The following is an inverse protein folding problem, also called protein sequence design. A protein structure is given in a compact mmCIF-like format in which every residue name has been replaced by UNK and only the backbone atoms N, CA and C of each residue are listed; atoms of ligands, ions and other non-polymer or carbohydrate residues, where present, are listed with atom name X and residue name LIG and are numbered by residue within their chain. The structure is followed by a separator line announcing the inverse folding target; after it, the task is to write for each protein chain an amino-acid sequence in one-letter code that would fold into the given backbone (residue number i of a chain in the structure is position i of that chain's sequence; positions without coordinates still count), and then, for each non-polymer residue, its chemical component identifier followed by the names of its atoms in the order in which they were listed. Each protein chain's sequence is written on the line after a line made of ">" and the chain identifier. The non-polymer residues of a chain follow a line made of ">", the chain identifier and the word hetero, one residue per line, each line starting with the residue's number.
data_IF_825536781446
#
_entry.id   IF_825536781446
#
_cell.length_a   1.000
_cell.length_b   1.000
_cell.length_c   1.000
_cell.angle_alpha   90.00
_cell.angle_beta   90.00
_cell.angle_gamma   90.00
#
_symmetry.space_group_name_H-M   'P 1'
#
loop_
_entity.id
_entity.type
_entity.pdbx_description
1 polymer ?
#
# COMPACT_ATOMS: atom_id res chain seq x y z
N UNK A 1 -25.01 -8.42 0.45
CA UNK A 1 -25.81 -7.09 0.32
C UNK A 1 -26.88 -6.49 1.62
N UNK A 2 -27.00 -6.01 2.26
CA UNK A 2 -28.20 -5.46 2.87
C UNK A 2 -29.06 -4.74 1.90
N UNK A 3 -30.44 -5.10 1.43
CA UNK A 3 -31.42 -4.99 0.61
C UNK A 3 -32.80 -4.05 1.41
N UNK A 4 -32.28 -3.07 1.65
CA UNK A 4 -33.51 -2.08 2.93
C UNK A 4 -34.81 -2.19 1.80
N UNK A 5 -34.67 -2.09 0.65
CA UNK A 5 -35.82 -1.81 -0.18
C UNK A 5 -37.21 -3.51 -0.20
N UNK A 6 -36.83 -4.42 0.65
CA UNK A 6 -37.04 -5.76 1.24
C UNK A 6 -37.87 -5.47 2.23
N UNK A 7 -37.17 -4.46 3.46
CA UNK A 7 -37.94 -3.97 4.66
C UNK A 7 -38.41 -2.80 4.63
N UNK A 8 -39.36 -2.48 3.58
CA UNK A 8 -39.67 -1.30 3.54
C UNK A 8 -38.94 0.01 3.90
N UNK A 9 -38.03 0.18 3.29
CA UNK A 9 -36.69 1.24 3.62
C UNK A 9 -36.18 1.21 4.78
N UNK A 10 -36.16 0.22 5.70
CA UNK A 10 -35.89 0.13 6.75
C UNK A 10 -34.30 -0.63 7.03
N UNK A 11 -33.07 0.16 7.25
CA UNK A 11 -31.80 0.24 7.19
C UNK A 11 -31.64 -0.97 8.07
N UNK A 12 -31.80 -0.99 9.35
CA UNK A 12 -31.45 -1.80 10.15
C UNK A 12 -31.96 -2.88 10.30
N UNK A 13 -33.53 -3.07 10.01
CA UNK A 13 -34.10 -4.76 9.53
C UNK A 13 -33.43 -5.09 8.90
N UNK A 14 -33.20 -4.60 7.66
CA UNK A 14 -32.39 -4.78 6.66
C UNK A 14 -30.68 -5.81 7.06
N UNK A 15 -30.35 -5.00 7.73
CA UNK A 15 -28.77 -5.25 8.30
C UNK A 15 -29.39 -6.61 9.50
N UNK A 16 -29.72 -6.22 10.34
CA UNK A 16 -30.00 -7.75 11.23
C UNK A 16 -30.59 -9.08 10.13
N UNK A 17 -31.23 -9.13 9.21
CA UNK A 17 -31.72 -9.95 8.68
C UNK A 17 -30.58 -10.12 7.84
N UNK A 18 -29.32 -9.18 7.30
CA UNK A 18 -28.63 -10.20 6.38
C UNK A 18 -27.70 -10.83 7.67
N UNK A 19 -26.97 -9.66 8.58
CA UNK A 19 -25.94 -10.60 9.63
C UNK A 19 -26.80 -12.29 10.30
N UNK A 20 -28.05 -12.22 10.72
CA UNK A 20 -28.21 -13.62 11.26
C UNK A 20 -28.30 -14.46 9.72
N UNK A 21 -28.46 -14.19 8.44
CA UNK A 21 -28.66 -15.14 7.34
C UNK A 21 -27.48 -15.19 7.45
N UNK A 22 -26.21 -14.52 7.27
CA UNK A 22 -24.82 -14.53 6.97
C UNK A 22 -24.21 -15.71 8.12
N UNK A 23 -24.63 -15.21 9.39
CA UNK A 23 -24.09 -16.49 10.65
C UNK A 23 -25.28 -17.91 10.45
N UNK A 24 -26.10 -17.94 10.27
CA UNK A 24 -26.32 -19.11 9.88
C UNK A 24 -25.91 -19.94 8.74
N UNK A 25 -25.58 -19.34 7.11
CA UNK A 25 -24.80 -20.20 6.59
C UNK A 25 -23.13 -20.66 6.97
N UNK A 26 -22.69 -19.27 7.99
CA UNK A 26 -21.20 -20.00 8.64
C UNK A 26 -21.50 -21.13 9.30
N UNK A 27 -22.27 -21.19 10.19
CA UNK A 27 -22.27 -22.09 11.42
C UNK A 27 -22.67 -23.20 10.78
N UNK A 28 -23.42 -23.29 9.19
CA UNK A 28 -23.40 -24.68 8.48
C UNK A 28 -22.02 -24.84 7.72
N UNK A 29 -21.46 -24.10 7.34
CA UNK A 29 -19.85 -24.41 6.95
C UNK A 29 -19.12 -25.05 7.63
N UNK A 30 -19.29 -24.11 8.94
CA UNK A 30 -18.48 -24.69 10.31
C UNK A 30 -18.15 -26.18 10.53
N UNK A 31 -19.91 -26.79 10.53
CA UNK A 31 -20.96 -28.13 10.45
C UNK A 31 -19.94 -29.55 9.81
N UNK A 32 -20.14 -28.53 8.30
CA UNK A 32 -19.41 -29.25 7.28
C UNK A 32 -17.74 -29.67 6.91
N UNK A 33 -17.10 -28.65 7.78
CA UNK A 33 -15.77 -28.10 7.45
C UNK A 33 -14.70 -29.09 8.19
N UNK A 34 -13.94 -29.77 7.70
CA UNK A 34 -12.71 -30.60 7.57
C UNK A 34 -11.63 -29.54 8.42
N UNK A 35 -10.99 -29.57 9.49
CA UNK A 35 -10.04 -28.82 9.92
C UNK A 35 -8.64 -28.90 9.08
N UNK A 36 -8.49 -29.94 8.09
CA UNK A 36 -7.22 -29.94 7.49
C UNK A 36 -7.01 -29.22 6.39
N UNK A 37 -8.76 -28.86 5.55
CA UNK A 37 -8.90 -28.60 4.53
C UNK A 37 -9.32 -26.85 4.80
N UNK A 38 -8.64 -26.34 3.43
CA UNK A 38 -9.16 -24.23 3.75
C UNK A 38 -10.15 -24.51 3.05
N UNK A 39 -11.12 -23.75 3.57
CA UNK A 39 -12.34 -22.77 2.98
C UNK A 39 -11.93 -21.93 2.33
N UNK A 40 -12.98 -21.10 1.50
CA UNK A 40 -12.42 -19.90 0.51
C UNK A 40 -13.87 -19.09 0.51
N UNK A 41 -13.90 -17.89 0.91
CA UNK A 41 -15.02 -16.89 0.84
C UNK A 41 -14.73 -16.36 -0.22
N UNK A 42 -15.22 -15.29 -1.31
CA UNK A 42 -14.90 -14.19 -2.21
C UNK A 42 -16.57 -12.91 -1.59
N UNK A 43 -15.33 -12.14 -1.25
CA UNK A 43 -15.93 -10.51 -0.94
C UNK A 43 -15.78 -9.89 -1.98
N UNK A 44 -17.21 -9.15 -2.60
CA UNK A 44 -16.81 -7.83 -3.60
C UNK A 44 -16.56 -6.64 -2.53
N UNK A 45 -14.97 -6.20 -2.24
CA UNK A 45 -14.89 -5.42 -1.65
C UNK A 45 -14.73 -3.84 -1.88
N UNK A 46 -15.37 -3.03 -1.72
CA UNK A 46 -15.02 -1.68 -2.25
C UNK A 46 -13.86 -0.61 -1.54
N UNK A 47 -13.40 -0.26 -2.35
CA UNK A 47 -12.07 0.93 -1.68
C UNK A 47 -12.66 1.93 -0.69
N UNK A 48 -13.91 1.84 -0.91
CA UNK A 48 -14.55 2.79 0.43
C UNK A 48 -14.50 2.12 1.57
N UNK A 49 -14.69 0.84 1.79
CA UNK A 49 -14.56 0.14 2.90
C UNK A 49 -13.53 -0.04 3.35
N UNK A 50 -11.97 0.00 3.04
CA UNK A 50 -10.91 0.11 3.51
C UNK A 50 -10.36 1.39 3.54
N UNK A 51 -11.06 2.77 2.95
CA UNK A 51 -11.18 4.35 3.35
C UNK A 51 -12.26 4.53 4.42
N UNK A 52 -12.93 4.03 4.84
CA UNK A 52 -13.41 4.21 6.22
C UNK A 52 -12.68 4.32 7.23
N UNK A 53 -11.86 6.23 7.06
CA UNK A 53 -11.35 6.93 8.07
C UNK A 53 -12.08 6.87 9.16
N UNK A 54 -11.67 5.42 10.11
CA UNK A 54 -11.47 5.74 11.96
C UNK A 54 -11.32 7.26 11.73
N UNK A 55 -12.23 8.45 11.79
CA UNK A 55 -12.00 9.68 12.29
C UNK A 55 -12.20 9.77 13.39
N UNK A 56 -10.56 10.05 14.25
CA UNK A 56 -10.68 10.66 15.46
C UNK A 56 -12.16 11.44 15.85
N UNK A 57 -12.96 11.28 16.97
CA UNK A 57 -13.72 11.38 17.90
C UNK A 57 -13.48 13.03 18.21
N UNK A 58 -14.75 13.16 17.48
CA UNK A 58 -14.90 14.36 18.08
C UNK A 58 -16.47 14.62 18.18
N UNK A 59 -16.78 14.57 19.56
CA UNK A 59 -18.53 14.95 19.75
C UNK A 59 -19.10 13.56 20.19
N UNK A 60 -18.17 12.43 20.46
CA UNK A 60 -18.73 11.39 21.45
C UNK A 60 -19.98 10.65 21.15
N UNK A 61 -20.51 11.26 19.26
CA UNK A 61 -20.61 10.32 18.30
C UNK A 61 -20.49 9.50 17.15
N UNK A 62 -20.00 8.30 17.99
CA UNK A 62 -19.47 7.28 16.48
C UNK A 62 -20.43 7.14 15.97
N UNK A 63 -20.26 7.51 14.29
CA UNK A 63 -21.27 7.21 13.26
C UNK A 63 -20.24 5.65 13.42
N UNK A 64 -21.56 4.83 13.98
CA UNK A 64 -21.32 3.19 13.96
C UNK A 64 -21.55 2.50 12.35
N UNK A 65 -20.82 2.82 11.42
CA UNK A 65 -20.88 2.43 10.08
C UNK A 65 -19.53 1.29 10.18
N UNK A 66 -20.52 -0.08 11.14
CA UNK A 66 -19.04 -1.26 10.74
C UNK A 66 -19.71 -1.55 9.14
N UNK A 67 -18.92 -1.55 8.17
CA UNK A 67 -18.26 -1.55 7.19
C UNK A 67 -18.79 -3.08 6.94
N UNK A 68 -19.44 -3.26 5.81
CA UNK A 68 -20.09 -5.63 5.39
C UNK A 68 -18.58 -6.21 5.65
N UNK A 69 -17.81 -5.61 5.56
CA UNK A 69 -16.29 -5.97 5.99
C UNK A 69 -16.16 -6.46 7.63
N UNK A 70 -16.23 -5.64 8.10
CA UNK A 70 -16.13 -6.00 9.59
C UNK A 70 -17.32 -6.97 9.99
N UNK A 71 -18.45 -6.93 9.60
CA UNK A 71 -19.83 -8.06 9.82
C UNK A 71 -19.54 -9.48 9.44
N UNK A 72 -18.30 -9.23 8.30
CA UNK A 72 -18.14 -10.64 7.80
C UNK A 72 -17.07 -11.25 8.23
N UNK A 73 -16.26 -10.90 8.52
CA UNK A 73 -15.13 -11.06 9.40
C UNK A 73 -15.68 -11.28 10.81
N UNK A 74 -16.33 -10.82 11.73
CA UNK A 74 -17.35 -11.45 12.66
C UNK A 74 -17.83 -12.48 12.72
N UNK A 75 -18.68 -12.66 11.97
CA UNK A 75 -19.48 -13.62 11.30
C UNK A 75 -18.98 -14.67 11.62
N UNK A 76 -17.80 -14.86 10.32
CA UNK A 76 -16.91 -16.09 10.73
C UNK A 76 -15.71 -16.36 11.98
N UNK A 77 -15.63 -15.36 12.82
CA UNK A 77 -15.17 -15.85 13.86
C UNK A 77 -16.42 -16.32 14.93
N UNK A 78 -17.32 -15.50 15.45
CA UNK A 78 -18.09 -15.90 15.78
C UNK A 78 -19.06 -17.52 15.00
N UNK A 79 -18.56 -17.96 14.13
CA UNK A 79 -18.67 -19.21 13.59
C UNK A 79 -17.88 -20.01 14.07
N UNK A 80 -16.41 -19.76 14.69
CA UNK A 80 -15.44 -20.89 15.11
C UNK A 80 -14.18 -20.78 14.39
N UNK A 81 -14.48 -20.22 13.10
CA UNK A 81 -13.38 -20.03 11.87
C UNK A 81 -11.87 -19.03 12.59
N UNK A 82 -10.99 -19.67 11.95
CA UNK A 82 -9.61 -18.66 12.13
C UNK A 82 -9.31 -18.78 10.31
N UNK A 83 -9.11 -16.93 10.39
CA UNK A 83 -8.69 -16.36 9.14
C UNK A 83 -7.00 -16.76 8.95
N UNK A 84 -6.53 -16.98 7.79
CA UNK A 84 -5.74 -17.38 7.49
C UNK A 84 -4.62 -16.70 6.56
N UNK A 85 -5.68 -16.13 5.41
CA UNK A 85 -5.31 -15.29 4.20
C UNK A 85 -5.92 -14.40 3.71
N UNK A 86 -5.58 -13.12 3.28
CA UNK A 86 -6.68 -12.44 2.21
C UNK A 86 -5.96 -12.05 1.27
N UNK A 87 -6.60 -12.43 0.07
CA UNK A 87 -6.11 -12.29 -1.14
C UNK A 87 -7.09 -11.38 -2.15
N UNK A 88 -5.97 -9.90 -2.18
CA UNK A 88 -7.03 -9.28 -3.28
C UNK A 88 -7.00 -10.28 -4.62
N UNK A 89 -7.90 -10.11 -5.44
CA UNK A 89 -8.27 -10.91 -6.59
C UNK A 89 -8.85 -9.41 -7.56
N UNK A 90 -7.86 -10.07 -8.99
CA UNK A 90 -8.67 -9.04 -9.96
C UNK A 90 -9.32 -9.53 -11.18
N UNK A 91 -11.09 -9.01 -11.10
CA UNK A 91 -11.85 -9.84 -12.03
C UNK A 91 -11.60 -9.19 -13.65
N UNK A 92 -11.28 -10.02 -14.39
CA UNK A 92 -11.17 -9.90 -15.49
C UNK A 92 -11.77 -9.12 -17.10
N UNK A 93 -13.07 -9.19 -16.12
CA UNK A 93 -14.62 -8.67 -16.40
C UNK A 93 -14.65 -7.52 -15.62
N UNK A 94 -14.34 -6.11 -15.97
CA UNK A 94 -15.48 -4.94 -15.86
C UNK A 94 -16.47 -4.74 -16.48
N UNK A 95 -17.61 -5.78 -15.80
CA UNK A 95 -19.36 -6.24 -16.55
C UNK A 95 -19.62 -4.75 -15.40
N UNK A 96 -20.20 -3.86 -15.98
CA UNK A 96 -21.07 -2.97 -15.59
C UNK A 96 -21.32 -1.45 -15.82
N UNK A 97 -22.02 -1.02 -16.75
CA UNK A 97 -22.63 0.81 -17.09
C UNK A 97 -22.27 1.90 -16.39
N UNK A 98 -21.21 1.67 -15.58
CA UNK A 98 -21.09 2.26 -14.70
C UNK A 98 -19.45 2.91 -14.18
N UNK A 99 -19.06 3.08 -15.53
CA UNK A 99 -17.44 3.20 -15.67
C UNK A 99 -16.69 4.47 -15.38
N UNK A 100 -17.78 5.38 -14.85
CA UNK A 100 -17.37 6.18 -14.68
C UNK A 100 -17.17 7.25 -13.09
N UNK A 101 -17.22 6.14 -11.93
CA UNK A 101 -17.39 6.38 -10.51
C UNK A 101 -16.60 5.41 -9.87
N UNK A 102 -16.76 4.01 -10.29
CA UNK A 102 -16.15 3.21 -9.40
C UNK A 102 -15.47 2.09 -9.88
N UNK A 103 -14.50 1.73 -11.04
CA UNK A 103 -13.30 1.23 -11.90
C UNK A 103 -12.44 0.31 -10.86
N UNK A 104 -12.42 0.23 -9.63
CA UNK A 104 -11.17 -0.52 -8.65
C UNK A 104 -12.61 -0.88 -7.39
N UNK A 105 -13.18 -2.25 -8.26
CA UNK A 105 -13.54 -2.79 -6.83
C UNK A 105 -13.16 -4.32 -7.26
N UNK A 106 -11.79 -4.53 -6.44
CA UNK A 106 -11.37 -5.30 -6.44
C UNK A 106 -11.74 -6.75 -5.71
N UNK A 107 -12.11 -7.92 -5.61
CA UNK A 107 -12.55 -8.66 -5.34
C UNK A 107 -11.41 -9.57 -4.00
N UNK A 108 -12.04 -9.86 -3.20
CA UNK A 108 -11.30 -10.59 -1.95
C UNK A 108 -11.58 -11.79 -2.09
N UNK A 109 -10.14 -12.53 -1.95
CA UNK A 109 -10.61 -14.03 -1.17
C UNK A 109 -10.09 -14.11 -0.24
N UNK A 110 -11.23 -14.47 0.77
CA UNK A 110 -10.81 -15.18 2.17
C UNK A 110 -10.63 -16.57 2.42
N UNK A 111 -9.62 -16.64 3.06
CA UNK A 111 -9.04 -18.10 3.62
C UNK A 111 -9.41 -18.30 4.92
N UNK A 112 -9.84 -19.51 5.33
CA UNK A 112 -10.15 -19.63 6.60
C UNK A 112 -10.13 -20.81 6.68
N UNK A 113 -10.53 -21.46 7.99
CA UNK A 113 -10.47 -22.90 8.15
C UNK A 113 -10.61 -22.76 9.90
N UNK A 114 -11.25 -24.06 10.07
CA UNK A 114 -12.25 -24.42 11.88
C UNK A 114 -10.97 -24.08 12.57
N UNK A 115 -11.06 -23.03 14.02
CA UNK A 115 -10.13 -22.76 14.86
C UNK A 115 -9.95 -23.93 15.77
N UNK A 116 -8.54 -24.40 16.30
CA UNK A 116 -8.60 -25.59 17.19
C UNK A 116 -9.46 -25.05 18.13
N UNK A 117 -9.75 -25.92 18.83
CA UNK A 117 -10.72 -25.93 19.93
C UNK A 117 -10.03 -25.65 21.43
N UNK A 118 -8.65 -26.32 21.51
CA UNK A 118 -7.66 -25.85 22.49
C UNK A 118 -7.19 -24.35 22.08
N UNK A 119 -7.39 -23.90 21.21
CA UNK A 119 -6.68 -21.68 21.04
C UNK A 119 -7.08 -20.97 22.36
N UNK A 120 -5.76 -21.17 22.73
CA UNK A 120 -5.49 -20.01 24.16
C UNK A 120 -6.15 -18.88 23.81
N UNK A 121 -6.09 -17.85 25.16
CA UNK A 121 -6.51 -16.91 25.07
C UNK A 121 -5.11 -16.14 25.25
N UNK A 122 -5.49 -14.66 24.93
CA UNK A 122 -3.91 -13.78 25.15
C UNK A 122 -4.34 -12.38 25.35
N UNK A 123 -3.42 -11.51 26.09
CA UNK A 123 -3.90 -10.22 26.09
C UNK A 123 -3.67 -8.75 25.18
N UNK A 124 -4.27 -7.80 24.66
CA UNK A 124 -3.92 -7.12 23.82
C UNK A 124 -1.97 -6.47 23.17
N UNK A 125 -1.84 -6.80 24.36
CA UNK A 125 -0.32 -6.52 24.23
C UNK A 125 0.84 -7.24 24.04
N UNK A 126 0.41 -8.89 23.70
CA UNK A 126 0.62 -10.17 23.32
C UNK A 126 0.53 -10.01 21.89
N UNK A 127 -0.64 -9.57 21.61
CA UNK A 127 -1.24 -9.95 20.29
C UNK A 127 -0.34 -8.46 19.85
N UNK A 128 0.10 -7.45 20.09
CA UNK A 128 0.94 -6.12 18.94
C UNK A 128 1.98 -6.74 19.18
N UNK A 129 2.53 -7.56 20.15
CA UNK A 129 4.03 -7.80 20.30
C UNK A 129 4.27 -8.61 19.20
N UNK A 130 3.54 -9.92 18.74
CA UNK A 130 3.17 -10.71 17.99
C UNK A 130 2.71 -9.92 16.71
N UNK A 131 2.03 -9.61 16.24
CA UNK A 131 1.64 -8.60 15.07
C UNK A 131 3.51 -7.71 14.59
N UNK A 132 3.83 -6.88 15.76
CA UNK A 132 4.79 -6.29 15.60
C UNK A 132 5.70 -7.47 14.89
N UNK A 133 6.31 -8.38 15.09
CA UNK A 133 7.11 -9.43 14.83
C UNK A 133 6.97 -10.24 13.73
N UNK A 134 5.55 -10.66 13.38
CA UNK A 134 5.02 -12.03 12.40
C UNK A 134 5.12 -10.38 10.81
N UNK A 135 4.28 -9.26 10.81
CA UNK A 135 4.01 -8.52 10.30
C UNK A 135 4.76 -8.10 9.02
N UNK A 136 5.65 -7.47 9.60
CA UNK A 136 7.25 -6.68 8.68
C UNK A 136 7.70 -7.69 8.18
N UNK A 137 7.63 -9.38 8.28
CA UNK A 137 8.00 -10.56 7.50
C UNK A 137 7.45 -9.94 6.25
N UNK A 138 5.82 -10.71 6.35
CA UNK A 138 4.90 -10.74 5.72
C UNK A 138 4.56 -9.32 4.66
N UNK A 139 5.07 -8.25 5.25
CA UNK A 139 4.82 -7.09 4.03
C UNK A 139 6.16 -7.22 3.46
N UNK A 140 7.26 -7.77 3.85
CA UNK A 140 8.57 -7.59 2.74
C UNK A 140 8.30 -8.71 1.61
N UNK A 141 7.54 -10.00 2.04
CA UNK A 141 7.04 -10.69 1.25
C UNK A 141 6.50 -10.01 -0.17
N UNK A 142 5.00 -9.41 0.45
CA UNK A 142 4.57 -8.91 -0.29
C UNK A 142 4.83 -7.93 -1.44
N UNK A 143 5.69 -6.92 -0.94
CA UNK A 143 6.53 -5.74 -1.53
C UNK A 143 7.63 -6.53 -2.71
N UNK A 144 8.29 -8.16 -2.10
CA UNK A 144 9.38 -8.80 -3.15
C UNK A 144 8.18 -9.11 -4.34
N UNK A 145 6.80 -9.47 -3.77
CA UNK A 145 6.25 -10.44 -5.04
C UNK A 145 5.44 -9.05 -5.88
N UNK A 146 5.87 -7.62 -5.80
CA UNK A 146 5.20 -6.11 -6.53
C UNK A 146 3.64 -6.31 -6.36
N UNK A 147 3.39 -6.44 -4.82
CA UNK A 147 2.02 -6.52 -4.79
C UNK A 147 1.20 -5.17 -4.97
N UNK A 148 0.55 -4.79 -5.99
CA UNK A 148 0.51 -3.43 -5.80
C UNK A 148 -0.22 -2.56 -4.55
N UNK A 149 0.33 -1.21 -3.93
CA UNK A 149 0.28 -0.82 -2.72
C UNK A 149 -1.43 -0.38 -2.30
N UNK A 150 -1.97 -0.25 -3.19
CA UNK A 150 -3.82 0.08 -3.25
C UNK A 150 -4.34 -1.41 -2.82
N UNK A 151 -3.35 -2.52 -3.10
CA UNK A 151 -3.64 -4.09 -2.88
C UNK A 151 -3.15 -4.28 -1.42
N UNK A 152 -2.00 -3.62 -1.46
CA UNK A 152 -1.15 -3.92 -0.24
C UNK A 152 -1.77 -3.89 1.07
N UNK A 153 -2.59 -2.78 1.09
CA UNK A 153 -3.39 -2.60 2.52
C UNK A 153 -3.93 -3.81 2.78
N UNK A 154 -4.94 -4.00 2.06
CA UNK A 154 -5.62 -5.37 1.82
C UNK A 154 -4.97 -6.68 1.92
N UNK A 155 -4.22 -7.57 1.66
CA UNK A 155 -3.31 -8.16 1.72
C UNK A 155 -3.00 -8.71 2.87
N UNK A 156 -2.19 -6.86 3.40
CA UNK A 156 -1.67 -7.25 5.17
C UNK A 156 -2.61 -7.63 6.26
N UNK A 157 -4.16 -7.32 5.89
CA UNK A 157 -5.71 -7.72 6.90
C UNK A 157 -5.02 -9.19 6.84
N UNK A 158 -4.55 -9.93 5.85
CA UNK A 158 -4.63 -11.49 6.18
C UNK A 158 -4.07 -11.76 7.02
N UNK A 159 -2.69 -11.59 6.93
CA UNK A 159 -1.39 -11.88 8.05
C UNK A 159 -1.66 -11.21 9.35
N UNK A 160 -2.14 -9.74 9.68
CA UNK A 160 -2.67 -9.50 10.46
C UNK A 160 -4.25 -10.11 11.57
N UNK A 161 -4.96 -10.69 10.63
CA UNK A 161 -5.82 -11.25 11.21
C UNK A 161 -5.83 -12.63 11.71
N UNK A 162 -4.69 -13.25 10.85
CA UNK A 162 -4.16 -14.87 11.03
C UNK A 162 -3.65 -14.64 12.68
N UNK A 163 -2.95 -13.94 13.12
CA UNK A 163 -2.39 -13.60 14.25
C UNK A 163 -4.00 -13.26 15.79
N UNK A 164 -4.64 -12.79 14.95
CA UNK A 164 -5.56 -11.79 16.03
C UNK A 164 -6.74 -13.34 15.85
N UNK A 165 -6.92 -14.12 14.79
CA UNK A 165 -7.84 -15.09 15.21
C UNK A 165 -7.27 -16.00 15.37
N UNK A 166 -6.01 -16.46 15.44
CA UNK A 166 -5.17 -17.79 16.11
C UNK A 166 -5.70 -18.17 17.38
N UNK A 167 -6.07 -17.40 18.50
CA UNK A 167 -6.42 -17.14 19.44
C UNK A 167 -8.03 -17.28 19.76
N UNK A 168 -8.40 -18.31 20.87
CA UNK A 168 -9.90 -17.95 21.30
C UNK A 168 -10.24 -16.68 21.50
N UNK A 169 -9.81 -15.57 22.35
CA UNK A 169 -10.16 -14.46 22.10
C UNK A 169 -8.86 -13.27 22.62
N UNK A 170 -8.56 -12.40 22.24
CA UNK A 170 -7.86 -11.33 22.14
C UNK A 170 -8.46 -10.05 23.88
N UNK A 171 -7.70 -10.37 24.48
CA UNK A 171 -8.77 -9.40 26.26
C UNK A 171 -7.55 -8.12 26.09
N UNK A 172 -8.45 -6.83 26.24
CA UNK A 172 -8.62 -6.01 26.65
C UNK A 172 -8.03 -5.92 28.66
N UNK A 173 -7.28 -4.70 28.37
CA UNK A 173 -7.05 -4.54 30.21
C UNK A 173 -8.09 -4.84 30.92
N UNK A 174 -9.28 -4.78 31.02
CA UNK A 174 -10.75 -4.59 31.44
C UNK A 174 -11.25 -5.99 31.28
N UNK A 175 -10.63 -6.99 30.75
CA UNK A 175 -11.16 -8.44 30.55
C UNK A 175 -12.26 -8.79 29.70
N UNK A 176 -12.72 -7.73 28.47
CA UNK A 176 -13.54 -7.56 27.94
C UNK A 176 -12.54 -7.80 26.27
N UNK A 177 -13.63 -8.61 25.49
CA UNK A 177 -13.42 -9.27 23.94
C UNK A 177 -12.75 -7.50 23.00
N UNK A 178 -11.50 -8.03 22.43
CA UNK A 178 -10.86 -6.89 21.50
C UNK A 178 -11.70 -6.68 20.57
N UNK A 179 -12.28 -6.06 19.80
CA UNK A 179 -13.62 -6.48 18.88
C UNK A 179 -12.35 -6.29 17.25
N UNK A 180 -13.01 -6.87 16.86
CA UNK A 180 -12.41 -7.08 15.10
C UNK A 180 -12.10 -5.88 14.69
N UNK A 181 -13.23 -4.66 14.56
CA UNK A 181 -12.99 -3.00 14.44
C UNK A 181 -11.31 -3.25 15.12
N UNK A 182 -11.44 -2.64 16.14
CA UNK A 182 -10.06 -2.92 17.22
C UNK A 182 -8.86 -3.30 16.10
N UNK A 183 -9.20 -4.74 16.18
CA UNK A 183 -7.73 -5.59 15.68
C UNK A 183 -7.63 -5.27 14.24
N UNK A 184 -8.33 -4.73 13.03
CA UNK A 184 -7.78 -4.27 12.06
C UNK A 184 -7.61 -2.55 12.53
N UNK A 185 -8.48 -1.87 13.61
CA UNK A 185 -7.11 -0.37 13.01
C UNK A 185 -5.35 -0.99 13.68
N UNK A 186 -5.34 -1.94 14.68
CA UNK A 186 -4.38 -1.96 15.24
C UNK A 186 -3.24 -2.88 14.23
N UNK A 187 -3.80 -3.65 13.38
CA UNK A 187 -3.02 -4.17 12.10
C UNK A 187 -2.94 -3.16 11.62
N UNK A 188 -3.33 -2.53 10.77
CA UNK A 188 -3.02 -0.76 9.96
C UNK A 188 -2.45 0.03 10.42
N UNK A 189 -2.50 -0.12 11.91
CA UNK A 189 -1.34 0.89 12.68
C UNK A 189 0.21 0.21 12.63
N UNK A 190 0.39 -0.95 12.75
CA UNK A 190 1.36 -1.92 13.11
C UNK A 190 2.25 -2.02 11.92
N UNK A 191 1.04 -2.24 10.44
CA UNK A 191 1.63 -2.10 9.09
C UNK A 191 2.44 -0.90 8.92
N UNK A 192 1.74 0.45 9.10
CA UNK A 192 2.50 1.66 8.83
C UNK A 192 3.68 2.12 9.41
N UNK A 193 3.82 1.10 10.85
CA UNK A 193 4.55 1.36 11.96
C UNK A 193 6.07 0.89 10.78
N UNK A 194 5.41 -0.42 10.50
CA UNK A 194 6.64 -1.16 9.46
C UNK A 194 7.26 -0.76 8.36
N UNK A 195 6.20 -0.60 7.50
CA UNK A 195 6.76 0.79 6.73
C UNK A 195 7.27 1.71 6.95
N UNK A 196 7.01 3.02 7.84
CA UNK A 196 7.95 3.57 8.27
C UNK A 196 9.48 3.46 9.03
N UNK A 197 9.02 2.24 9.51
CA UNK A 197 10.83 1.96 9.80
C UNK A 197 11.78 1.49 8.98
N UNK A 198 11.41 1.25 7.39
CA UNK A 198 12.25 1.44 6.32
C UNK A 198 12.95 2.48 6.37
N UNK A 199 12.21 3.90 6.56
CA UNK A 199 12.93 5.06 6.35
C UNK A 199 14.31 5.23 6.86
N UNK A 200 14.79 4.52 7.60
CA UNK A 200 16.15 4.46 8.18
C UNK A 200 17.10 3.82 6.86
N UNK A 201 16.71 3.28 5.98
CA UNK A 201 16.90 2.14 4.90
C UNK A 201 17.54 3.07 3.43
N UNK A 202 17.01 4.35 2.98
CA UNK A 202 17.03 5.35 2.49
C UNK A 202 18.14 6.26 2.88
N UNK A 203 18.86 6.56 1.47
CA UNK A 203 19.75 7.84 1.68
C UNK A 203 19.06 9.07 2.38
N UNK A 204 20.01 10.22 2.56
CA UNK A 204 19.98 10.94 4.08
C UNK A 204 18.63 12.02 3.57
N UNK A 205 18.91 12.36 2.05
CA UNK A 205 18.59 13.38 1.03
C UNK A 205 17.19 12.83 0.63
N UNK A 206 17.15 11.73 0.55
CA UNK A 206 15.90 10.66 0.34
C UNK A 206 14.94 10.68 1.81
N UNK A 207 15.46 10.62 2.35
CA UNK A 207 14.54 10.21 3.69
C UNK A 207 14.48 12.20 4.29
N UNK A 208 15.44 13.40 3.75
CA UNK A 208 14.70 14.23 4.04
C UNK A 208 13.82 14.62 2.95
N UNK A 209 13.30 14.40 1.75
CA UNK A 209 12.66 14.20 0.90
C UNK A 209 10.97 13.28 1.30
N UNK A 210 10.99 12.37 1.88
CA UNK A 210 10.08 12.00 2.51
C UNK A 210 9.30 12.26 3.62
N UNK A 211 10.64 13.12 4.78
CA UNK A 211 9.89 14.23 5.48
C UNK A 211 9.23 15.54 5.02
N UNK A 212 9.76 16.01 4.19
CA UNK A 212 9.04 17.00 3.46
C UNK A 212 7.84 17.00 2.92
N UNK A 213 7.83 15.86 1.94
CA UNK A 213 6.90 15.31 1.56
C UNK A 213 5.70 15.10 2.11
N UNK A 214 5.84 14.31 3.26
CA UNK A 214 4.70 14.23 4.42
C UNK A 214 4.32 15.11 4.61
N UNK A 215 4.73 16.17 4.78
CA UNK A 215 4.65 17.37 5.65
C UNK A 215 3.76 18.32 4.70
N UNK A 216 4.22 18.75 3.29
CA UNK A 216 4.11 19.80 2.56
C UNK A 216 3.67 18.99 1.02
N UNK A 217 3.94 17.81 0.89
CA UNK A 217 3.52 17.62 -0.52
C UNK A 217 4.47 17.50 -1.25
N UNK A 218 4.15 18.08 -2.51
CA UNK A 218 5.08 18.91 -3.33
C UNK A 218 5.13 20.23 -3.56
N UNK A 219 4.23 20.97 -2.51
CA UNK A 219 3.97 21.91 -2.16
C UNK A 219 5.73 23.31 -1.46
N UNK A 220 5.08 24.57 -2.28
CA UNK A 220 6.47 24.82 -1.39
C UNK A 220 6.13 25.68 -0.23
N UNK A 221 7.42 25.38 0.48
CA UNK A 221 7.23 26.21 2.14
C UNK A 221 8.43 26.84 2.27
N UNK A 222 8.79 27.56 3.29
CA UNK A 222 9.68 28.11 3.64
C UNK A 222 10.67 28.05 3.89
N UNK A 223 12.22 28.62 3.22
CA UNK A 223 13.78 27.81 3.46
C UNK A 223 13.84 27.49 5.34
N UNK A 224 13.15 28.54 6.32
CA UNK A 224 13.87 27.94 7.51
C UNK A 224 13.28 26.60 7.92
N UNK A 225 12.04 26.12 7.48
CA UNK A 225 11.30 25.14 7.54
C UNK A 225 12.48 23.89 6.74
N UNK A 226 12.90 24.04 5.19
CA UNK A 226 14.09 22.84 4.41
C UNK A 226 14.96 22.44 5.40
N UNK A 227 15.37 24.42 5.98
CA UNK A 227 16.82 24.00 6.81
C UNK A 227 16.78 23.26 8.16
N UNK A 228 15.68 23.27 8.75
CA UNK A 228 15.24 22.34 10.04
C UNK A 228 15.49 21.15 10.06
N UNK A 229 14.32 20.98 8.81
CA UNK A 229 14.29 19.28 8.36
C UNK A 229 15.76 19.09 7.55
N UNK A 230 16.89 19.74 7.15
CA UNK A 230 18.05 19.74 6.46
C UNK A 230 19.00 18.79 8.09
N UNK A 231 19.11 19.95 8.74
CA UNK A 231 19.87 19.87 9.63
C UNK A 231 19.30 18.21 10.76
N UNK A 232 17.91 18.27 10.76
CA UNK A 232 18.22 16.89 11.84
C UNK A 232 18.08 15.78 10.98
N UNK A 233 18.98 15.67 9.47
CA UNK A 233 18.77 14.67 8.72
C UNK A 233 20.46 14.63 8.52
N UNK A 234 21.09 15.72 9.43
CA UNK A 234 22.81 15.99 8.73
C UNK A 234 23.11 16.33 6.97
N UNK A 235 21.69 16.89 6.26
CA UNK A 235 21.92 17.14 5.36
C UNK A 235 22.15 18.34 4.64
N UNK A 236 21.80 19.24 4.28
CA UNK A 236 22.14 20.54 3.44
C UNK A 236 21.58 20.69 2.47
N UNK A 237 20.68 22.03 2.35
CA UNK A 237 19.37 22.26 1.80
C UNK A 237 20.49 22.47 -0.03
N UNK A 238 21.68 23.22 0.28
CA UNK A 238 22.58 23.38 -1.27
C UNK A 238 22.60 21.68 -1.69
N UNK A 239 23.14 21.00 -0.69
CA UNK A 239 23.69 19.47 -1.57
C UNK A 239 22.26 18.71 -1.66
N UNK A 240 20.89 19.20 -1.21
CA UNK A 240 20.08 18.62 -1.84
C UNK A 240 19.72 19.60 -3.26
N UNK A 241 19.83 20.96 -3.52
CA UNK A 241 19.67 21.31 -4.65
C UNK A 241 20.46 21.20 -5.79
N UNK A 242 21.85 20.08 -5.69
CA UNK A 242 22.92 19.83 -6.24
C UNK A 242 22.43 18.43 -6.85
N UNK A 243 22.10 18.06 -5.85
CA UNK A 243 21.63 16.37 -6.27
C UNK A 243 20.10 16.84 -6.54
N UNK A 244 19.55 17.60 -7.43
CA UNK A 244 18.35 17.70 -8.58
C UNK A 244 16.65 17.19 -7.30
N UNK A 245 16.92 17.53 -6.41
CA UNK A 245 15.50 16.72 -5.39
C UNK A 245 15.17 18.41 -5.66
N UNK A 246 15.77 19.09 -4.96
CA UNK A 246 14.45 20.63 -4.79
C UNK A 246 14.87 21.85 -5.39
N UNK A 247 13.95 22.48 -5.51
CA UNK A 247 14.41 24.04 -5.94
C UNK A 247 13.89 24.47 -4.64
N UNK A 248 15.55 25.91 -4.55
CA UNK A 248 15.31 26.47 -3.71
C UNK A 248 16.02 28.10 -4.12
N UNK A 249 14.70 29.50 -3.59
CA UNK A 249 15.11 30.81 -4.47
C UNK A 249 14.45 31.33 -3.62
N UNK A 250 14.18 32.85 -3.47
CA UNK A 250 14.03 33.89 -3.31
C UNK A 250 12.97 33.40 -1.70
N UNK A 251 13.70 32.75 -0.91
CA UNK A 251 13.47 32.22 0.54
C UNK A 251 12.70 30.88 0.60
N UNK A 252 12.18 30.28 -0.69
CA UNK A 252 11.17 29.59 -0.70
C UNK A 252 11.68 28.22 -1.10
N UNK A 253 11.25 27.05 -0.42
CA UNK A 253 11.60 25.26 -0.54
C UNK A 253 10.40 24.66 -1.64
N UNK A 254 10.80 23.68 -2.62
CA UNK A 254 10.04 22.90 -3.09
C UNK A 254 10.58 21.67 -3.59
N UNK A 255 9.87 20.45 -3.57
CA UNK A 255 10.55 19.46 -4.48
C UNK A 255 10.60 19.72 -5.76
N UNK A 256 11.32 19.40 -6.70
CA UNK A 256 11.02 19.38 -8.40
C UNK A 256 10.28 18.20 -8.63
N UNK A 257 9.03 18.83 -9.52
CA UNK A 257 8.12 17.87 -10.07
C UNK A 257 8.02 17.12 -10.99
N UNK A 258 7.83 16.00 -11.18
CA UNK A 258 8.43 15.51 -12.49
C UNK A 258 8.24 15.72 -13.66
N UNK A 259 7.27 16.96 -13.84
CA UNK A 259 7.20 17.42 -14.99
C UNK A 259 8.60 18.19 -15.56
N UNK A 260 9.55 18.48 -14.84
CA UNK A 260 10.33 19.65 -14.63
C UNK A 260 11.60 18.61 -14.36
N UNK A 261 11.46 17.30 -13.99
CA UNK A 261 12.88 16.45 -14.39
C UNK A 261 13.79 16.14 -15.49
N UNK A 262 14.71 16.33 -16.05
CA UNK A 262 15.62 16.27 -17.21
C UNK A 262 15.03 15.05 -17.83
N UNK A 263 15.06 14.91 -19.43
CA UNK A 263 14.52 14.01 -19.77
C UNK A 263 15.49 13.18 -20.65
N UNK A 264 16.91 13.76 -20.61
CA UNK A 264 17.92 12.78 -20.64
C UNK A 264 18.89 12.82 -19.49
N UNK A 265 18.07 12.67 -18.29
CA UNK A 265 18.79 12.01 -17.45
C UNK A 265 19.04 10.49 -17.28
N UNK A 266 20.05 10.18 -16.62
CA UNK A 266 21.17 8.92 -17.11
C UNK A 266 22.02 8.69 -15.32
N UNK A 267 21.14 7.70 -14.78
CA UNK A 267 21.76 8.01 -13.27
C UNK A 267 23.58 6.94 -13.45
N UNK A 268 23.67 6.52 -14.40
CA UNK A 268 25.74 6.27 -14.25
C UNK A 268 26.42 7.45 -14.32
N UNK A 269 25.47 8.55 -14.58
CA UNK A 269 26.16 9.85 -14.87
C UNK A 269 26.00 10.80 -13.66
N UNK A 270 25.11 10.87 -12.64
CA UNK A 270 24.71 10.78 -11.56
C UNK A 270 25.77 11.04 -10.30
N UNK A 271 26.64 11.83 -10.14
CA UNK A 271 27.18 11.57 -9.10
C UNK A 271 26.91 11.89 -7.60
N UNK A 272 25.44 12.02 -7.27
CA UNK A 272 24.92 12.40 -6.06
C UNK A 272 23.16 11.77 -6.30
N UNK A 273 23.59 11.11 -6.74
CA UNK A 273 21.95 10.04 -7.05
C UNK A 273 21.19 9.19 -6.19
N UNK A 274 20.54 9.55 -5.93
CA UNK A 274 19.36 9.31 -4.45
C UNK A 274 18.45 8.92 -4.75
N UNK A 275 17.63 7.79 -4.14
CA UNK A 275 16.40 6.74 -4.16
C UNK A 275 15.20 7.70 -4.37
N UNK A 276 15.25 8.98 -4.46
CA UNK A 276 13.75 9.85 -4.38
C UNK A 276 14.14 10.00 -5.79
N UNK A 277 15.04 10.50 -6.63
CA UNK A 277 15.27 11.17 -7.85
C UNK A 277 15.30 9.72 -8.51
N UNK A 278 15.91 8.37 -8.55
CA UNK A 278 15.24 7.84 -9.38
C UNK A 278 13.55 7.31 -9.19
N UNK A 279 13.02 7.07 -7.95
CA UNK A 279 11.87 6.61 -7.93
C UNK A 279 10.87 7.43 -9.05
N UNK A 280 11.43 9.07 -8.71
CA UNK A 280 10.43 10.32 -9.51
C UNK A 280 10.97 9.63 -10.74
N UNK A 281 11.99 10.30 -11.13
CA UNK A 281 12.17 9.61 -12.83
C UNK A 281 11.86 8.58 -13.40
N UNK A 282 11.65 7.17 -12.89
CA UNK A 282 11.19 5.92 -13.42
C UNK A 282 9.83 6.20 -13.44
N UNK A 283 9.01 6.70 -13.05
CA UNK A 283 7.65 6.86 -12.90
C UNK A 283 7.03 7.51 -13.78
N UNK A 284 8.20 8.90 -14.05
CA UNK A 284 8.01 10.15 -15.14
C UNK A 284 8.30 9.24 -16.93
N UNK A 285 9.26 8.52 -16.48
CA UNK A 285 9.54 7.58 -18.13
C UNK A 285 8.45 6.54 -17.99
N UNK A 286 7.91 5.96 -17.07
CA UNK A 286 7.02 5.25 -17.23
C UNK A 286 5.82 5.79 -17.76
N UNK A 287 5.27 6.77 -17.24
CA UNK A 287 4.05 7.66 -18.27
C UNK A 287 4.41 8.54 -19.57
N UNK A 288 5.38 8.54 -19.56
CA UNK A 288 5.84 9.31 -21.00
C UNK A 288 6.04 8.42 -22.20
N UNK A 289 7.37 7.69 -21.67
CA UNK A 289 7.88 6.50 -22.68
C UNK A 289 7.51 5.25 -22.56
N UNK A 290 6.61 5.00 -21.58
CA UNK A 290 5.67 3.67 -21.09
C UNK A 290 7.42 2.47 -20.64
N UNK A 291 6.78 1.61 -20.68
CA UNK A 291 7.31 0.25 -19.86
C UNK A 291 8.89 -0.04 -20.42
N UNK A 292 8.91 0.50 -21.83
CA UNK A 292 10.30 0.50 -22.56
C UNK A 292 11.56 0.85 -21.94
N UNK A 293 10.81 2.10 -21.84
CA UNK A 293 11.43 3.74 -21.11
C UNK A 293 12.44 3.48 -19.67
N UNK A 294 11.14 2.97 -18.90
CA UNK A 294 11.18 2.72 -17.40
C UNK A 294 11.82 1.57 -17.35
N UNK A 295 11.81 0.45 -18.45
CA UNK A 295 12.81 -0.62 -17.97
C UNK A 295 14.10 -0.50 -18.47
N UNK A 296 14.91 0.46 -19.05
CA UNK A 296 15.92 0.62 -19.93
C UNK A 296 16.69 1.44 -18.55
N UNK A 297 15.61 2.22 -17.93
CA UNK A 297 15.67 3.11 -16.68
C UNK A 297 16.22 2.58 -15.65
N UNK A 298 15.19 1.27 -15.17
CA UNK A 298 15.69 0.55 -14.18
C UNK A 298 16.53 0.10 -14.44
N UNK A 299 17.17 -1.11 -15.42
CA UNK A 299 18.51 -1.79 -15.83
C UNK A 299 19.37 -0.29 -15.57
N UNK A 300 19.54 0.55 -15.85
CA UNK A 300 21.05 1.58 -16.05
C UNK A 300 20.88 2.05 -13.78
N UNK A 301 19.42 2.09 -13.17
CA UNK A 301 19.81 2.27 -12.16
C UNK A 301 20.23 1.26 -10.89
N UNK A 302 20.34 0.27 -11.52
CA UNK A 302 21.04 -0.84 -10.60
C UNK A 302 20.23 -1.27 -10.13
N UNK A 303 21.11 -1.33 -8.55
CA UNK A 303 19.99 -1.84 -7.28
C UNK A 303 19.29 -1.15 -6.66
N UNK A 304 19.35 0.29 -7.08
CA UNK A 304 18.17 1.32 -6.41
C UNK A 304 17.37 1.16 -7.06
N UNK A 305 17.05 0.73 -7.93
CA UNK A 305 15.97 0.94 -8.84
C UNK A 305 14.54 0.33 -8.21
N UNK A 306 15.47 -1.30 -7.30
CA UNK A 306 14.77 -1.86 -6.37
C UNK A 306 14.28 -1.08 -4.83
N UNK A 307 15.42 -0.60 -4.79
CA UNK A 307 15.10 0.58 -3.08
C UNK A 307 14.08 1.80 -3.71
N UNK A 308 14.29 2.22 -5.11
CA UNK A 308 12.94 3.50 -5.29
C UNK A 308 11.83 2.74 -5.47
N UNK A 309 11.82 1.36 -5.74
CA UNK A 309 10.22 0.98 -5.99
C UNK A 309 10.10 0.44 -4.13
N UNK A 310 10.77 0.43 -3.40
CA UNK A 310 9.94 0.11 -2.22
C UNK A 310 9.48 1.68 -1.58
N UNK A 311 10.32 2.21 -2.08
CA UNK A 311 10.32 4.54 -1.56
C UNK A 311 8.68 4.30 -2.58
N UNK A 312 8.65 3.88 -3.24
CA UNK A 312 6.74 3.83 -3.65
C UNK A 312 5.96 3.48 -2.86
N UNK A 313 6.16 2.57 -2.15
CA UNK A 313 5.43 1.64 -1.53
C UNK A 313 4.96 2.84 -0.15
N UNK A 314 6.39 3.14 0.27
CA UNK A 314 6.13 4.82 1.46
C UNK A 314 5.53 5.69 0.59
N UNK A 315 6.00 6.38 -0.12
CA UNK A 315 5.09 7.21 -0.64
C UNK A 315 3.48 7.10 -1.16
N UNK A 316 3.20 5.85 -1.63
CA UNK A 316 1.48 5.92 -1.95
C UNK A 316 1.19 5.55 0.00
N UNK A 317 1.53 5.09 1.17
CA UNK A 317 1.54 4.91 2.20
C UNK A 317 1.09 6.44 2.70
N UNK A 318 1.51 7.31 2.49
CA UNK A 318 1.93 9.32 2.89
C UNK A 318 0.76 9.96 1.86
N UNK A 319 0.47 9.49 1.09
CA UNK A 319 -0.23 10.10 0.21
C UNK A 319 -1.69 9.12 0.56
N UNK A 320 -2.16 8.22 0.49
CA UNK A 320 -3.21 7.60 1.45
C UNK A 320 -3.69 8.59 2.64
N UNK A 321 -2.92 8.43 3.43
CA UNK A 321 -3.25 9.18 4.72
C UNK A 321 -3.34 10.68 4.73
N UNK A 322 -3.16 11.43 3.59
CA UNK A 322 -3.21 12.70 3.41
C UNK A 322 -4.43 12.87 2.38
N UNK A 323 -4.72 11.82 1.69
CA UNK A 323 -5.85 12.20 0.63
C UNK A 323 -5.13 12.61 -0.79
N UNK A 324 -4.03 12.81 -0.97
CA UNK A 324 -3.44 12.75 -2.15
C UNK A 324 -3.52 11.87 -3.52
N UNK A 325 -4.82 11.69 -3.96
CA UNK A 325 -5.09 10.04 -4.93
C UNK A 325 -4.52 10.49 -6.22
N UNK A 326 -4.43 11.52 -6.65
CA UNK A 326 -3.66 11.61 -7.98
C UNK A 326 -2.26 11.70 -8.19
N UNK A 327 -1.81 11.81 -6.84
CA UNK A 327 -0.33 11.86 -6.65
C UNK A 327 -0.10 9.98 -6.16
N UNK A 328 -1.01 9.70 -5.61
CA UNK A 328 -1.02 8.35 -4.95
C UNK A 328 -0.62 7.12 -6.55
N UNK A 329 -1.68 7.59 -7.10
CA UNK A 329 -1.87 6.88 -8.65
C UNK A 329 -0.58 6.56 -9.21
N UNK A 330 0.73 7.41 -9.43
CA UNK A 330 1.90 7.63 -9.92
C UNK A 330 2.64 6.25 -9.45
N UNK A 331 2.75 6.39 -8.10
CA UNK A 331 3.58 5.56 -7.23
C UNK A 331 2.87 4.08 -7.20
N UNK A 332 1.10 4.11 -7.13
CA UNK A 332 0.84 2.66 -6.87
C UNK A 332 1.07 2.02 -8.62
N UNK A 333 1.25 3.07 -9.69
CA UNK A 333 1.41 2.08 -11.41
C UNK A 333 2.62 2.19 -11.41
N UNK A 334 4.13 2.55 -10.69
CA UNK A 334 5.45 1.95 -10.43
C UNK A 334 5.20 0.51 -10.53
N UNK A 335 4.60 0.34 -9.14
CA UNK A 335 5.18 -1.03 -8.67
C UNK A 335 3.86 -2.00 -9.30
N UNK A 336 2.44 -1.67 -9.64
CA UNK A 336 2.13 -2.42 -11.07
C UNK A 336 2.59 -2.73 -12.09
N UNK A 337 3.72 -2.16 -12.58
CA UNK A 337 4.53 -2.14 -13.96
C UNK A 337 5.11 -2.60 -13.61
N UNK A 338 6.08 -3.05 -12.45
CA UNK A 338 7.22 -3.29 -12.22
C UNK A 338 7.53 -4.66 -12.85
N UNK A 339 6.81 -6.28 -12.59
CA UNK A 339 6.88 -7.07 -13.20
C UNK A 339 7.37 -7.18 -14.91
N UNK A 340 6.15 -6.43 -15.48
CA UNK A 340 7.02 -6.02 -16.90
C UNK A 340 7.97 -5.45 -17.32
N UNK A 341 8.69 -4.58 -16.62
CA UNK A 341 9.53 -3.47 -16.37
C UNK A 341 11.02 -4.58 -15.86
N UNK A 342 10.50 -5.59 -15.36
CA UNK A 342 12.01 -6.28 -15.20
C UNK A 342 12.25 -7.26 -16.14
N UNK A 343 10.94 -7.50 -17.48
CA UNK A 343 11.19 -8.16 -18.33
C UNK A 343 11.79 -7.32 -19.19
N UNK A 344 11.79 -5.98 -19.63
CA UNK A 344 12.67 -5.16 -20.35
C UNK A 344 13.72 -6.07 -20.40
N UNK A 345 14.19 -6.21 -21.66
CA UNK A 345 15.43 -6.15 -22.18
C UNK A 345 16.79 -5.07 -21.76
N UNK A 346 18.11 -5.62 -20.82
CA UNK A 346 19.12 -4.51 -20.70
C UNK A 346 19.42 -4.26 -22.20
N UNK A 347 19.48 -2.77 -22.22
CA UNK A 347 19.59 -1.51 -23.17
C UNK A 347 21.57 -2.69 -23.65
N UNK A 348 21.44 -3.02 -24.72
CA UNK A 348 22.54 -3.19 -25.65
C UNK A 348 24.13 -2.71 -25.40
N UNK A 349 25.08 -3.31 -24.21
CA UNK A 349 26.07 -2.09 -23.82
C UNK A 349 26.61 -2.07 -24.98
N UNK A 350 27.23 -1.11 -25.75
CA UNK A 350 27.25 -0.71 -26.75
C UNK A 350 27.46 -1.01 -28.23
N UNK A 351 26.12 -0.82 -29.19
CA UNK A 351 26.42 -1.03 -30.60
C UNK A 351 26.04 0.83 -30.90
N UNK A 352 27.22 2.12 -30.42
CA UNK A 352 27.43 3.16 -31.09
C UNK A 352 29.08 2.35 -31.89
N UNK A 353 28.64 1.54 -33.39
CA UNK A 353 29.66 1.89 -34.16
C UNK A 353 29.37 2.42 -35.21
N UNK A 354 29.99 3.78 -35.51
CA UNK A 354 30.36 4.52 -36.25
C UNK A 354 29.13 4.31 -37.48
N UNK A 355 27.76 4.34 -37.81
CA UNK A 355 27.99 4.64 -38.89
C UNK A 355 28.07 6.27 -39.54
N UNK A 356 29.85 6.77 -39.63
CA UNK A 356 29.32 7.67 -40.37
C UNK A 356 31.11 7.76 -40.91
N UNK A 357 31.28 7.41 -42.20
CA UNK A 357 32.29 7.77 -43.56
C UNK A 357 32.19 6.37 -43.76
N UNK A 358 31.87 5.82 -44.99
CA UNK A 358 32.02 5.22 -46.23
C UNK A 358 31.31 5.71 -47.36
N UNK A 359 31.51 6.23 -48.35
CA UNK A 359 30.84 7.24 -49.20
C UNK A 359 30.87 8.61 -50.30
N UNK A 360 32.31 9.03 -50.17
CA UNK A 360 32.92 10.02 -50.87
C UNK A 360 34.21 9.52 -50.57
N UNK A 361 35.07 8.79 -52.18
CA UNK A 361 35.83 9.42 -52.69
C UNK A 361 35.89 8.35 -53.72
N UNK A 362 36.40 8.64 -54.93
CA UNK A 362 36.78 8.06 -55.90
C UNK A 362 36.36 7.49 -57.22
N UNK A 363 36.25 8.34 -58.44
CA UNK A 363 35.91 7.11 -59.62
C UNK A 363 35.28 8.59 -60.93
#
# INVERSE_FOLDING_TARGET
>A
MATPYRFGGNKLKAKEFFERGLGAAFSSMYSAAHPDYPLTAFYAFKQTEAHVRYKEEVNGKSALSSTGWETMLQGLLDAGFSITGTWPMRTERPTGVKVATNALASSIVLVFRPRPQTAATTTRGEFLRELRRKLPAALRTMQQASIAPVDLAQAAIGPGMAIYSAYAAVLEPGGERLRVRTALQLINQVRDEALSEQDSEYDRETGWAIDWFAQYGMSEAEYGVAETLANARAVSVEGMRQAGIIRSGRGRVRLIPRAELPADWNPANDARLTDWEVAQHLIRALETGGREAAGTLRHQAGGRADVAKDLAYRLYTICERKGWSQEALSYNGLVVEWPELVRVAAPAAGARVEQQRLGSDGG
#
